data_IF_272428812307
#
_entry.id   IF_272428812307
#
_cell.length_a   1.000
_cell.length_b   1.000
_cell.length_c   1.000
_cell.angle_alpha   90.00
_cell.angle_beta   90.00
_cell.angle_gamma   90.00
#
_symmetry.space_group_name_H-M   'P 1'
#
loop_
_entity.id
_entity.type
_entity.pdbx_description
1 polymer ?
#
# COMPACT_ATOMS: atom_id res chain seq x y z
N UNK A 1 -55.03 -39.68 25.35
CA UNK A 1 -54.70 -40.08 23.73
C UNK A 1 -52.96 -39.22 22.89
N UNK A 2 -53.76 -38.37 22.19
CA UNK A 2 -52.27 -37.37 21.83
C UNK A 2 -51.24 -37.14 23.16
N UNK A 3 -52.04 -36.67 24.04
CA UNK A 3 -50.52 -36.08 24.97
C UNK A 3 -50.10 -37.00 26.10
N UNK A 4 -50.82 -38.55 26.45
CA UNK A 4 -50.85 -39.66 27.01
C UNK A 4 -49.12 -40.42 26.16
N UNK A 5 -49.73 -39.95 24.69
CA UNK A 5 -48.54 -40.89 23.78
C UNK A 5 -47.50 -39.75 24.09
N UNK A 6 -47.23 -38.86 23.99
CA UNK A 6 -46.37 -38.15 24.33
C UNK A 6 -45.77 -38.41 25.48
N UNK A 7 -46.32 -38.33 26.82
CA UNK A 7 -46.22 -38.49 27.42
C UNK A 7 -44.91 -39.86 28.27
N UNK A 8 -45.20 -41.06 27.56
CA UNK A 8 -45.46 -42.28 27.72
C UNK A 8 -44.19 -42.52 26.60
N UNK A 9 -43.87 -41.82 25.88
CA UNK A 9 -42.53 -41.87 24.79
C UNK A 9 -41.51 -41.10 25.33
N UNK A 10 -41.38 -40.44 26.59
CA UNK A 10 -40.16 -39.81 26.92
C UNK A 10 -39.80 -38.68 26.98
N UNK A 11 -40.90 -38.04 25.78
CA UNK A 11 -40.20 -36.81 25.17
C UNK A 11 -40.57 -35.45 25.81
N UNK A 12 -41.86 -35.34 26.73
CA UNK A 12 -41.42 -33.99 27.96
C UNK A 12 -40.70 -34.11 28.35
N UNK A 13 -39.67 -34.87 28.51
CA UNK A 13 -38.15 -34.85 29.25
C UNK A 13 -37.24 -33.75 28.32
N UNK A 14 -37.76 -33.47 27.52
CA UNK A 14 -36.97 -32.74 26.21
C UNK A 14 -37.48 -31.43 25.78
N UNK A 15 -38.44 -31.30 26.73
CA UNK A 15 -39.06 -29.85 26.68
C UNK A 15 -38.38 -29.02 27.52
N UNK A 16 -37.58 -28.28 27.42
CA UNK A 16 -36.96 -27.18 28.31
C UNK A 16 -37.80 -26.11 28.34
N UNK A 17 -37.94 -26.09 29.45
CA UNK A 17 -38.92 -24.08 29.68
C UNK A 17 -38.19 -23.44 29.30
N UNK A 18 -38.10 -22.70 28.25
CA UNK A 18 -37.24 -21.48 27.83
C UNK A 18 -37.09 -20.08 28.39
N UNK A 19 -38.08 -20.23 30.01
CA UNK A 19 -38.01 -19.11 30.47
C UNK A 19 -38.07 -19.54 31.96
N UNK A 20 -38.11 -20.65 32.52
CA UNK A 20 -37.68 -21.23 33.74
C UNK A 20 -37.05 -20.32 34.51
N UNK A 21 -36.65 -19.43 34.81
CA UNK A 21 -36.69 -18.68 35.80
C UNK A 21 -37.59 -16.62 35.41
N UNK A 22 -38.29 -17.08 34.68
CA UNK A 22 -39.33 -15.75 34.32
C UNK A 22 -38.54 -14.16 33.80
N UNK A 23 -37.34 -14.54 33.34
CA UNK A 23 -36.59 -13.25 33.02
C UNK A 23 -37.30 -12.58 31.69
N UNK A 24 -37.48 -13.24 30.75
CA UNK A 24 -37.66 -12.89 29.62
C UNK A 24 -40.01 -12.14 29.81
N UNK A 25 -40.78 -13.04 30.63
CA UNK A 25 -41.94 -12.83 31.45
C UNK A 25 -41.58 -11.45 32.47
N UNK A 26 -40.75 -11.30 32.83
CA UNK A 26 -40.49 -10.30 33.80
C UNK A 26 -40.08 -8.93 33.30
N UNK A 27 -39.74 -9.07 32.29
CA UNK A 27 -39.13 -7.82 31.40
C UNK A 27 -40.21 -7.51 30.06
N UNK A 28 -41.03 -7.99 29.90
CA UNK A 28 -42.32 -7.92 29.36
C UNK A 28 -43.54 -7.54 30.14
N UNK A 29 -43.30 -7.34 31.52
CA UNK A 29 -44.05 -7.02 32.22
C UNK A 29 -43.74 -5.43 33.06
N UNK A 30 -42.60 -5.70 32.98
CA UNK A 30 -41.66 -4.22 33.29
C UNK A 30 -42.01 -3.35 31.87
N UNK A 31 -42.22 -3.63 30.83
CA UNK A 31 -42.00 -2.52 29.53
C UNK A 31 -43.77 -2.84 29.40
N UNK A 32 -44.90 -3.61 29.62
CA UNK A 32 -45.93 -3.35 29.92
C UNK A 32 -46.42 -2.02 30.85
N UNK A 33 -45.56 -2.11 32.07
CA UNK A 33 -45.79 -1.04 32.93
C UNK A 33 -45.38 0.14 32.75
N UNK A 34 -44.31 0.08 31.81
CA UNK A 34 -43.84 1.48 31.19
C UNK A 34 -44.45 2.12 30.28
N UNK A 35 -44.92 1.23 29.76
CA UNK A 35 -46.25 1.80 28.11
C UNK A 35 -47.09 2.10 28.93
N UNK A 36 -47.87 2.29 30.59
CA UNK A 36 -48.99 2.35 30.51
C UNK A 36 -49.56 3.91 31.52
N UNK A 37 -47.74 4.59 31.71
CA UNK A 37 -47.55 5.59 32.19
C UNK A 37 -47.17 6.76 31.23
N UNK A 38 -47.24 6.70 29.87
CA UNK A 38 -47.48 7.60 28.59
C UNK A 38 -48.52 8.60 28.68
N UNK A 39 -49.50 8.04 28.83
CA UNK A 39 -50.71 8.58 28.58
C UNK A 39 -51.56 9.39 29.75
N UNK A 40 -50.67 10.36 30.06
CA UNK A 40 -51.15 11.98 30.71
C UNK A 40 -50.46 13.01 31.05
N UNK A 41 -50.59 13.72 30.24
CA UNK A 41 -50.21 15.90 31.02
C UNK A 41 -48.58 15.54 31.19
N UNK A 42 -47.30 15.78 30.93
CA UNK A 42 -46.64 16.58 31.20
C UNK A 42 -46.14 18.00 29.99
N UNK A 43 -46.45 19.26 29.94
CA UNK A 43 -45.55 20.14 29.13
C UNK A 43 -44.37 20.43 30.10
N UNK A 44 -43.60 20.00 30.04
CA UNK A 44 -42.49 20.93 30.57
C UNK A 44 -41.13 19.92 29.77
N UNK A 45 -40.42 21.02 29.42
CA UNK A 45 -38.73 20.91 28.78
C UNK A 45 -37.92 20.21 29.62
N UNK A 46 -37.99 19.36 29.66
CA UNK A 46 -36.91 18.24 30.60
C UNK A 46 -35.28 18.90 30.03
N UNK A 47 -34.37 19.76 30.77
CA UNK A 47 -33.48 20.21 30.40
C UNK A 47 -32.55 19.37 31.32
N UNK A 48 -31.65 18.88 30.13
CA UNK A 48 -30.81 18.11 30.35
C UNK A 48 -29.77 18.61 31.59
N UNK A 49 -29.50 17.98 32.73
CA UNK A 49 -28.19 18.50 33.43
C UNK A 49 -27.27 18.07 33.21
N UNK A 50 -26.28 18.76 32.79
CA UNK A 50 -24.94 18.91 33.09
C UNK A 50 -24.34 18.52 34.27
N UNK A 51 -23.46 18.62 34.55
CA UNK A 51 -22.69 18.55 35.79
C UNK A 51 -22.29 19.35 36.00
N UNK A 52 -22.35 19.97 37.37
CA UNK A 52 -22.17 21.41 37.71
C UNK A 52 -20.54 21.75 37.57
N UNK A 53 -19.80 21.45 38.10
CA UNK A 53 -18.04 21.39 38.05
C UNK A 53 -17.17 21.52 37.03
N UNK A 54 -17.06 22.24 36.16
CA UNK A 54 -16.31 22.06 35.23
C UNK A 54 -16.26 22.04 33.66
N UNK A 55 -17.77 21.85 33.82
CA UNK A 55 -18.25 21.83 32.40
C UNK A 55 -19.12 23.41 32.10
N UNK A 56 -18.92 23.90 31.18
CA UNK A 56 -19.44 25.17 30.74
C UNK A 56 -19.87 24.99 29.64
N UNK A 57 -20.93 25.65 29.30
CA UNK A 57 -21.58 25.95 27.88
C UNK A 57 -21.03 26.57 27.13
N UNK A 58 -20.23 27.59 27.46
CA UNK A 58 -19.11 28.68 27.28
C UNK A 58 -17.62 28.27 26.52
N UNK A 59 -17.59 28.30 25.52
CA UNK A 59 -16.12 28.01 24.90
C UNK A 59 -15.00 28.59 25.70
N UNK A 60 -14.83 29.58 26.09
CA UNK A 60 -14.02 30.06 26.95
C UNK A 60 -13.23 29.11 27.91
N UNK A 61 -14.05 28.31 28.70
CA UNK A 61 -13.48 27.53 29.50
C UNK A 61 -13.62 25.90 29.59
N UNK A 62 -13.39 25.60 27.79
CA UNK A 62 -13.36 23.76 27.81
C UNK A 62 -11.87 23.41 28.60
N UNK A 63 -11.38 22.69 29.31
CA UNK A 63 -10.40 22.07 29.99
C UNK A 63 -9.34 21.41 28.60
N UNK A 64 -8.69 21.69 28.24
CA UNK A 64 -7.76 21.12 27.92
C UNK A 64 -7.59 19.78 27.95
N UNK A 65 -8.41 18.67 27.10
CA UNK A 65 -7.82 17.34 27.60
C UNK A 65 -6.75 16.69 27.13
N UNK A 66 -5.70 15.93 27.95
CA UNK A 66 -4.45 15.34 27.44
C UNK A 66 -5.32 13.84 26.79
N UNK A 67 -4.20 13.18 26.30
CA UNK A 67 -4.70 11.93 25.57
C UNK A 67 -4.71 10.58 26.91
N UNK A 68 -3.77 11.19 28.17
CA UNK A 68 -3.69 10.89 29.30
C UNK A 68 -4.89 10.49 30.32
N UNK A 69 -5.88 12.04 30.04
CA UNK A 69 -6.72 12.23 31.09
C UNK A 69 -8.11 11.52 30.41
N UNK A 70 -8.21 11.38 29.00
CA UNK A 70 -8.99 10.98 28.25
C UNK A 70 -8.98 9.02 28.53
N UNK A 71 -7.79 8.58 28.24
CA UNK A 71 -7.69 7.21 29.00
C UNK A 71 -7.86 6.93 30.21
N UNK A 72 -7.46 7.87 31.59
CA UNK A 72 -8.04 7.75 33.18
C UNK A 72 -9.26 7.70 32.98
N UNK A 73 -10.17 8.83 32.16
CA UNK A 73 -11.44 8.55 32.38
C UNK A 73 -11.94 7.35 31.79
N UNK A 74 -11.67 6.44 30.53
CA UNK A 74 -11.91 5.67 30.20
C UNK A 74 -11.60 4.07 31.35
N UNK A 75 -10.71 4.19 31.93
CA UNK A 75 -10.27 2.75 32.68
C UNK A 75 -10.86 3.39 33.73
N UNK A 76 -11.53 4.30 34.15
CA UNK A 76 -12.48 4.67 35.77
C UNK A 76 -14.20 4.65 35.45
N UNK A 77 -14.38 4.48 34.01
CA UNK A 77 -15.85 4.42 33.06
C UNK A 77 -16.62 2.39 33.38
N UNK A 78 -15.35 1.72 33.52
CA UNK A 78 -15.71 0.47 34.24
C UNK A 78 -15.90 0.10 32.71
N UNK A 79 -15.38 0.20 31.57
CA UNK A 79 -15.30 -0.29 30.30
C UNK A 79 -13.89 -0.86 30.26
N UNK A 80 -13.52 -1.58 30.88
CA UNK A 80 -12.03 -2.59 30.82
C UNK A 80 -12.47 -3.35 29.54
N UNK A 81 -11.47 -2.47 28.39
CA UNK A 81 -11.23 -3.45 27.24
C UNK A 81 -10.07 -4.32 27.72
N UNK A 82 -10.17 -5.70 28.25
CA UNK A 82 -9.55 -6.50 28.74
C UNK A 82 -8.05 -7.04 28.25
N UNK A 83 -7.01 -6.70 28.29
CA UNK A 83 -5.93 -7.48 27.74
C UNK A 83 -6.14 -9.16 27.15
N UNK A 84 -7.43 -9.86 27.04
CA UNK A 84 -7.04 -11.41 27.35
C UNK A 84 -7.78 -11.78 26.52
N UNK A 85 -7.49 -12.21 25.00
CA UNK A 85 -8.42 -12.58 23.92
C UNK A 85 -8.86 -14.11 24.12
N UNK A 86 -10.24 -14.32 24.83
CA UNK A 86 -10.90 -15.76 25.09
C UNK A 86 -12.29 -15.23 25.86
N UNK A 87 -13.05 -14.55 24.82
CA UNK A 87 -14.50 -14.47 24.97
C UNK A 87 -14.66 -13.07 24.57
N UNK A 88 -15.47 -12.94 22.90
CA UNK A 88 -16.15 -12.96 22.09
C UNK A 88 -16.39 -13.58 21.25
N UNK A 89 -17.51 -14.22 21.38
CA UNK A 89 -18.98 -15.31 20.63
C UNK A 89 -19.13 -15.12 19.77
N UNK A 90 -18.28 -15.28 18.48
CA UNK A 90 -18.59 -15.03 17.27
C UNK A 90 -18.97 -16.54 16.63
N UNK A 91 -20.13 -16.72 16.08
CA UNK A 91 -20.33 -17.85 15.47
C UNK A 91 -18.97 -17.90 14.36
N UNK A 92 -17.65 -19.00 13.98
CA UNK A 92 -16.87 -19.14 13.47
C UNK A 92 -17.58 -20.09 12.37
N UNK A 93 -19.04 -20.63 12.20
CA UNK A 93 -19.31 -21.05 10.94
C UNK A 93 -20.10 -20.71 10.23
N UNK A 94 -20.33 -18.98 9.82
CA UNK A 94 -20.48 -18.24 8.46
C UNK A 94 -20.00 -18.29 7.14
N UNK A 95 -20.52 -18.95 6.37
CA UNK A 95 -19.06 -18.39 4.95
C UNK A 95 -19.36 -16.89 4.81
N UNK A 96 -17.97 -16.31 5.05
CA UNK A 96 -18.18 -14.67 4.43
C UNK A 96 -18.39 -14.22 3.43
N UNK A 97 -18.36 -15.51 2.43
CA UNK A 97 -17.69 -15.18 1.17
C UNK A 97 -19.21 -14.28 0.58
N UNK A 98 -20.21 -14.41 1.19
CA UNK A 98 -21.76 -13.36 0.76
C UNK A 98 -21.92 -12.60 1.69
N UNK A 99 -21.38 -11.82 2.59
CA UNK A 99 -21.28 -10.44 3.17
C UNK A 99 -20.53 -9.39 2.09
N UNK A 100 -21.53 -8.53 1.44
CA UNK A 100 -20.32 -7.42 0.90
C UNK A 100 -20.44 -5.92 2.34
N UNK A 101 -19.74 -5.37 2.48
CA UNK A 101 -19.69 -4.00 3.20
C UNK A 101 -20.52 -2.97 2.24
N UNK A 102 -22.07 -2.93 3.42
CA UNK A 102 -22.78 -1.53 2.48
C UNK A 102 -23.07 -0.84 3.37
N UNK A 103 -22.93 0.76 3.26
CA UNK A 103 -23.05 1.47 4.14
C UNK A 103 -24.43 1.22 4.91
N UNK A 104 -24.05 1.45 6.47
CA UNK A 104 -25.11 1.12 7.16
C UNK A 104 -26.51 1.05 7.42
N UNK A 105 -26.60 2.62 6.56
CA UNK A 105 -27.93 3.11 5.76
C UNK A 105 -28.55 2.33 5.31
N UNK A 106 -27.77 1.19 4.43
CA UNK A 106 -28.65 0.43 3.74
C UNK A 106 -29.16 -0.81 4.37
N UNK A 107 -28.40 -1.41 5.03
CA UNK A 107 -28.89 -2.55 5.95
C UNK A 107 -30.06 -2.70 6.56
N UNK A 108 -30.81 -3.40 5.52
CA UNK A 108 -32.17 -3.95 6.16
C UNK A 108 -32.01 -5.49 7.03
N UNK A 109 -32.21 -5.31 8.12
CA UNK A 109 -31.98 -6.79 8.86
C UNK A 109 -33.40 -7.51 8.70
N UNK A 110 -33.31 -8.53 7.65
CA UNK A 110 -34.46 -9.51 7.93
C UNK A 110 -34.24 -10.42 8.79
N UNK A 111 -35.47 -10.66 9.23
CA UNK A 111 -35.87 -12.44 10.01
C UNK A 111 -34.69 -13.52 9.34
N UNK A 112 -34.17 -14.18 9.64
CA UNK A 112 -34.05 -15.87 9.37
C UNK A 112 -34.55 -16.93 8.58
N UNK A 113 -34.86 -17.56 8.09
CA UNK A 113 -34.96 -18.23 6.47
C UNK A 113 -36.14 -19.63 7.58
N UNK A 114 -36.03 -19.60 9.25
CA UNK A 114 -36.64 -20.59 9.56
C UNK A 114 -37.98 -20.80 10.20
N UNK A 115 -39.25 -19.54 10.10
CA UNK A 115 -40.57 -19.48 10.57
C UNK A 115 -41.28 -19.08 9.41
N UNK A 116 -41.01 -19.77 7.86
CA UNK A 116 -41.87 -19.69 7.00
C UNK A 116 -42.74 -20.54 6.74
N UNK A 117 -43.73 -20.71 7.71
CA UNK A 117 -45.17 -21.33 6.89
C UNK A 117 -46.12 -19.94 6.80
N UNK A 118 -46.26 -19.69 5.32
CA UNK A 118 -47.15 -19.61 4.53
C UNK A 118 -48.23 -18.31 5.05
N UNK A 119 -48.26 -17.89 3.81
CA UNK A 119 -49.51 -16.50 3.37
C UNK A 119 -49.26 -15.09 4.74
N UNK A 120 -48.85 -14.39 4.64
CA UNK A 120 -49.31 -12.97 4.52
C UNK A 120 -47.96 -11.96 3.98
N UNK A 121 -48.06 -10.86 3.42
CA UNK A 121 -47.22 -9.44 3.06
C UNK A 121 -45.78 -9.55 4.11
N UNK A 122 -44.69 -9.22 3.54
CA UNK A 122 -43.21 -9.67 4.30
C UNK A 122 -43.78 -8.51 4.45
N UNK A 123 -43.47 -8.26 5.91
CA UNK A 123 -43.07 -7.26 7.13
C UNK A 123 -42.10 -6.53 6.72
N UNK A 124 -41.78 -5.07 6.63
CA UNK A 124 -40.78 -4.43 6.02
C UNK A 124 -39.62 -4.67 7.28
N UNK A 125 -38.54 -5.27 7.03
CA UNK A 125 -37.08 -5.86 7.49
C UNK A 125 -37.00 -4.18 8.28
N UNK A 126 -36.20 -4.28 9.64
CA UNK A 126 -35.41 -3.35 10.55
C UNK A 126 -34.62 -2.87 9.68
N UNK A 127 -35.22 -1.32 9.81
CA UNK A 127 -34.04 -0.18 8.93
C UNK A 127 -32.86 0.30 10.06
N UNK A 128 -32.08 0.47 9.90
CA UNK A 128 -31.18 1.35 10.50
C UNK A 128 -31.77 2.54 11.15
N UNK A 129 -31.71 3.39 12.39
CA UNK A 129 -32.36 4.09 12.79
C UNK A 129 -31.01 5.39 13.19
N UNK A 130 -30.07 5.43 12.45
CA UNK A 130 -28.97 5.86 12.51
C UNK A 130 -28.79 7.21 11.97
N UNK A 131 -29.30 8.02 12.63
CA UNK A 131 -29.37 9.77 11.89
C UNK A 131 -28.31 10.23 10.30
N UNK A 132 -29.11 10.27 8.94
CA UNK A 132 -28.44 10.70 7.80
C UNK A 132 -28.15 11.97 7.86
N UNK A 133 -26.97 12.68 8.54
CA UNK A 133 -26.45 13.61 8.66
C UNK A 133 -25.85 14.05 6.70
N UNK A 134 -26.11 13.56 5.94
CA UNK A 134 -25.61 13.80 4.52
C UNK A 134 -26.75 13.80 3.86
N UNK A 135 -28.24 13.84 4.18
CA UNK A 135 -29.21 14.36 2.76
C UNK A 135 -29.16 15.82 2.40
N UNK A 136 -29.01 15.75 1.02
CA UNK A 136 -29.16 17.54 0.64
C UNK A 136 -30.09 18.32 1.65
N UNK A 137 -31.38 17.83 2.29
CA UNK A 137 -32.34 18.16 2.85
C UNK A 137 -31.45 18.74 3.93
N UNK A 138 -31.20 17.75 4.60
CA UNK A 138 -30.01 18.11 5.83
C UNK A 138 -28.83 18.88 5.57
N UNK A 139 -28.15 19.14 4.94
CA UNK A 139 -27.18 19.87 4.57
C UNK A 139 -27.27 21.34 4.31
N UNK A 140 -28.73 21.60 3.72
CA UNK A 140 -29.53 22.86 3.42
C UNK A 140 -29.76 23.32 4.66
N UNK A 141 -30.77 22.64 5.49
CA UNK A 141 -31.22 22.92 7.21
C UNK A 141 -30.04 23.47 7.88
N UNK A 142 -28.81 22.96 7.80
CA UNK A 142 -26.75 23.31 8.78
C UNK A 142 -26.87 24.45 7.92
N UNK A 143 -27.25 24.75 7.10
CA UNK A 143 -26.53 26.14 6.31
C UNK A 143 -25.93 27.11 7.32
N UNK A 144 -28.03 27.41 7.87
CA UNK A 144 -28.58 28.50 8.56
C UNK A 144 -27.38 28.18 10.05
N UNK A 145 -27.31 27.06 10.70
CA UNK A 145 -27.07 27.38 11.61
C UNK A 145 -25.15 27.19 11.81
N UNK A 146 -24.91 26.54 10.84
CA UNK A 146 -22.92 27.18 10.84
C UNK A 146 -23.15 28.25 10.21
N UNK A 147 -23.58 28.97 9.51
CA UNK A 147 -23.22 30.54 9.31
C UNK A 147 -23.31 31.09 10.59
N UNK A 148 -24.50 30.66 11.61
CA UNK A 148 -24.14 31.43 12.93
C UNK A 148 -23.24 30.98 13.51
N UNK A 149 -22.58 29.89 13.79
CA UNK A 149 -22.06 29.25 14.35
C UNK A 149 -20.93 29.83 14.19
N UNK A 150 -20.22 30.26 12.44
CA UNK A 150 -19.00 30.99 12.11
C UNK A 150 -18.88 32.46 12.96
N UNK A 151 -20.21 33.16 12.38
CA UNK A 151 -20.42 34.73 12.98
C UNK A 151 -19.83 34.59 14.41
N UNK A 152 -20.41 33.63 15.17
CA UNK A 152 -19.94 33.66 16.69
C UNK A 152 -18.99 33.33 17.05
N UNK A 153 -18.01 32.21 16.19
CA UNK A 153 -16.63 31.92 16.57
C UNK A 153 -16.24 33.37 16.04
N UNK A 154 -16.43 34.04 15.25
CA UNK A 154 -15.55 34.72 14.63
C UNK A 154 -15.23 36.17 15.64
N UNK A 155 -16.75 36.42 15.94
CA UNK A 155 -16.85 37.47 17.11
C UNK A 155 -16.20 37.26 18.73
N UNK A 156 -15.94 35.82 18.85
CA UNK A 156 -15.34 35.55 20.36
C UNK A 156 -13.52 35.61 20.14
N UNK A 157 -13.44 35.01 19.27
CA UNK A 157 -12.08 34.91 18.55
C UNK A 157 -11.74 34.88 17.10
N UNK A 158 -11.60 36.04 16.64
CA UNK A 158 -11.54 36.64 15.09
C UNK A 158 -9.72 35.73 14.57
N UNK A 159 -8.92 35.24 15.15
CA UNK A 159 -7.65 34.35 14.72
C UNK A 159 -8.02 32.60 15.17
N UNK A 160 -8.99 32.77 15.81
CA UNK A 160 -9.44 30.81 15.81
C UNK A 160 -9.53 30.53 14.28
N UNK A 161 -8.66 29.45 14.22
CA UNK A 161 -8.51 28.53 13.19
C UNK A 161 -9.87 27.53 13.01
N UNK A 162 -10.62 27.64 14.03
CA UNK A 162 -11.77 27.09 13.23
C UNK A 162 -12.87 28.39 12.49
N UNK A 163 -12.83 29.42 13.09
CA UNK A 163 -13.61 30.28 12.52
C UNK A 163 -13.56 30.44 10.99
N UNK A 164 -11.68 30.62 10.57
CA UNK A 164 -10.59 30.95 9.55
C UNK A 164 -11.15 29.82 8.43
N UNK A 165 -11.41 28.37 8.73
CA UNK A 165 -11.59 27.80 7.81
C UNK A 165 -13.06 27.04 7.63
N UNK A 166 -13.91 27.84 8.61
CA UNK A 166 -15.66 27.73 8.05
C UNK A 166 -15.99 28.69 7.47
N UNK A 167 -15.86 28.15 6.35
CA UNK A 167 -16.33 28.51 5.09
C UNK A 167 -17.46 28.44 4.75
N UNK A 168 -18.95 29.13 4.25
CA UNK A 168 -19.86 28.62 4.43
C UNK A 168 -19.85 27.80 2.83
N UNK A 169 -20.38 26.69 2.68
CA UNK A 169 -20.14 25.66 1.38
C UNK A 169 -21.46 26.68 0.39
N UNK A 170 -20.69 27.16 -0.70
CA UNK A 170 -21.13 27.53 -1.58
C UNK A 170 -21.68 26.85 -2.61
N UNK A 171 -22.97 26.59 -3.53
CA UNK A 171 -22.73 26.08 -4.95
C UNK A 171 -21.81 25.63 -5.72
N UNK A 172 -20.25 26.39 -5.56
CA UNK A 172 -19.30 26.62 -6.51
C UNK A 172 -18.42 25.64 -5.76
N UNK A 173 -18.90 24.81 -4.38
CA UNK A 173 -17.19 24.12 -3.59
C UNK A 173 -17.22 23.01 -4.31
N UNK A 174 -15.95 22.66 -4.49
CA UNK A 174 -15.86 21.42 -5.24
C UNK A 174 -15.66 20.29 -4.09
N UNK A 175 -16.04 19.29 -4.78
CA UNK A 175 -16.37 18.44 -3.96
C UNK A 175 -14.79 16.69 -4.22
N UNK A 176 -14.06 16.65 -3.11
CA UNK A 176 -12.99 16.08 -3.02
C UNK A 176 -13.14 14.94 -2.97
N UNK A 177 -13.06 13.86 -3.38
CA UNK A 177 -12.85 11.94 -3.27
C UNK A 177 -12.12 11.61 -1.81
N UNK A 178 -13.43 10.87 -1.01
CA UNK A 178 -12.39 10.58 -0.28
C UNK A 178 -13.01 8.98 0.55
N UNK A 179 -12.27 8.42 1.19
CA UNK A 179 -12.32 6.83 1.71
C UNK A 179 -14.35 6.77 2.06
N UNK A 180 -14.84 7.88 2.62
CA UNK A 180 -16.29 7.74 2.89
C UNK A 180 -17.31 8.37 2.37
N UNK A 181 -16.88 8.94 0.96
CA UNK A 181 -17.21 9.77 -0.25
C UNK A 181 -16.77 10.92 -0.82
N UNK A 182 -17.87 11.15 -1.30
CA UNK A 182 -17.20 12.93 -1.92
C UNK A 182 -17.52 13.77 -0.62
N UNK A 183 -16.77 14.68 -0.51
CA UNK A 183 -16.93 15.92 0.63
C UNK A 183 -16.32 17.13 0.24
N UNK A 184 -17.37 18.18 0.76
CA UNK A 184 -16.31 19.79 0.50
C UNK A 184 -15.00 20.28 0.54
N UNK A 185 -14.30 20.23 -0.52
CA UNK A 185 -13.37 21.06 -0.61
C UNK A 185 -13.55 22.68 1.28
N UNK A 186 -12.43 22.03 1.80
CA UNK A 186 -12.28 22.84 3.16
C UNK A 186 -12.81 22.27 4.09
N UNK A 187 -13.92 21.20 3.86
CA UNK A 187 -14.64 20.59 5.37
C UNK A 187 -13.41 19.45 5.60
N UNK A 188 -13.89 18.97 7.14
CA UNK A 188 -13.16 18.12 8.13
C UNK A 188 -12.68 16.48 7.56
N UNK A 189 -13.61 16.15 7.01
CA UNK A 189 -13.76 15.16 5.60
C UNK A 189 -13.17 15.22 4.44
N UNK A 190 -12.88 16.74 4.50
CA UNK A 190 -12.34 16.48 2.51
C UNK A 190 -10.66 16.18 2.98
N UNK A 191 -10.10 17.24 4.39
CA UNK A 191 -8.94 16.63 4.74
C UNK A 191 -8.93 15.52 5.16
N UNK A 192 -9.16 14.27 4.66
CA UNK A 192 -7.78 13.25 5.01
C UNK A 192 -6.87 13.67 5.81
N UNK A 193 -6.74 13.67 7.40
CA UNK A 193 -5.75 13.31 7.93
C UNK A 193 -5.12 12.07 7.48
N UNK A 194 -3.64 12.02 6.76
CA UNK A 194 -3.58 10.67 6.93
C UNK A 194 -3.53 9.93 7.90
N UNK A 195 -4.16 8.71 7.97
CA UNK A 195 -4.34 8.03 9.43
C UNK A 195 -2.74 7.11 8.52
N UNK A 196 -1.86 8.12 8.94
CA UNK A 196 -0.37 7.24 9.30
C UNK A 196 -1.14 6.33 10.67
N UNK A 197 -1.37 5.51 10.18
CA UNK A 197 -0.99 4.46 11.30
C UNK A 197 0.02 4.87 12.03
N UNK A 198 0.10 4.92 13.34
CA UNK A 198 1.94 5.40 14.08
C UNK A 198 2.37 4.11 13.61
N UNK A 199 1.90 2.97 13.35
CA UNK A 199 2.56 1.62 12.92
C UNK A 199 3.53 1.28 11.65
N UNK A 200 3.01 2.56 10.51
CA UNK A 200 3.85 2.30 9.36
C UNK A 200 5.07 3.20 9.23
N UNK A 201 5.99 2.94 9.56
CA UNK A 201 7.38 3.64 9.60
C UNK A 201 8.26 3.78 8.34
N UNK A 202 8.89 4.88 7.61
CA UNK A 202 9.35 4.80 6.54
C UNK A 202 10.88 5.18 7.09
N UNK A 203 11.69 4.51 6.03
CA UNK A 203 13.35 4.88 6.74
C UNK A 203 13.68 5.54 5.22
N UNK A 204 13.95 6.33 5.02
CA UNK A 204 14.29 6.94 3.86
C UNK A 204 15.69 7.85 3.84
N UNK A 205 16.73 7.61 3.34
CA UNK A 205 17.92 8.23 2.67
C UNK A 205 17.58 8.41 1.05
N UNK A 206 17.64 9.88 0.97
CA UNK A 206 17.99 9.73 -0.68
C UNK A 206 19.04 10.96 -0.49
N UNK A 207 19.81 11.46 0.49
CA UNK A 207 20.90 12.20 0.51
C UNK A 207 22.43 12.28 -0.59
N UNK A 208 21.98 10.71 -1.00
CA UNK A 208 23.21 10.77 -2.20
C UNK A 208 23.32 11.38 -3.48
N UNK A 209 22.30 12.12 -4.07
CA UNK A 209 22.15 12.71 -4.82
C UNK A 209 21.52 14.16 -4.44
N UNK A 210 22.28 15.65 -4.79
CA UNK A 210 22.09 16.82 -3.76
C UNK A 210 20.66 17.64 -4.91
N UNK A 211 19.88 17.86 -3.87
CA UNK A 211 18.94 18.43 -4.29
C UNK A 211 18.62 19.96 -4.96
N UNK A 212 18.62 20.55 -6.07
CA UNK A 212 18.39 22.34 -6.59
C UNK A 212 17.81 22.81 -5.04
N UNK A 213 18.93 24.25 -5.57
CA UNK A 213 18.15 25.02 -4.17
C UNK A 213 16.50 25.56 -4.84
N UNK A 214 15.67 25.57 -3.50
CA UNK A 214 14.43 26.58 -4.20
C UNK A 214 14.22 27.74 -4.94
N UNK A 215 15.61 28.68 -4.97
CA UNK A 215 15.70 29.65 -5.84
C UNK A 215 16.12 28.94 -7.34
N UNK A 216 16.61 28.32 -7.51
CA UNK A 216 17.32 27.18 -8.81
C UNK A 216 16.13 26.60 -9.26
N UNK A 217 15.01 26.51 -9.71
CA UNK A 217 14.16 25.72 -10.59
C UNK A 217 15.12 25.25 -11.27
N UNK A 218 14.78 24.12 -12.34
CA UNK A 218 15.47 24.13 -13.58
C UNK A 218 14.38 24.46 -14.13
N UNK A 219 13.83 25.64 -14.74
CA UNK A 219 12.89 26.25 -15.38
C UNK A 219 12.68 24.99 -16.92
N UNK A 220 13.06 23.92 -16.91
CA UNK A 220 12.88 23.07 -17.86
C UNK A 220 11.34 22.09 -17.13
N UNK A 221 10.55 22.35 -17.99
CA UNK A 221 9.45 21.38 -17.43
C UNK A 221 9.74 20.19 -18.05
N UNK A 222 10.14 18.80 -17.33
CA UNK A 222 10.20 17.55 -17.41
C UNK A 222 9.14 16.99 -17.78
N UNK A 223 9.02 16.94 -18.66
CA UNK A 223 7.11 16.41 -19.91
C UNK A 223 7.37 14.82 -20.00
N UNK A 224 8.44 14.13 -19.93
CA UNK A 224 8.65 12.70 -20.28
C UNK A 224 10.15 12.13 -19.21
N UNK A 225 10.30 11.28 -19.43
CA UNK A 225 11.16 10.53 -18.85
C UNK A 225 12.27 10.22 -20.47
N UNK A 226 13.73 10.56 -20.29
CA UNK A 226 14.20 10.68 -21.63
C UNK A 226 14.35 9.08 -22.02
N UNK A 227 14.80 9.26 -22.87
CA UNK A 227 15.48 7.83 -23.82
C UNK A 227 16.07 7.08 -23.55
N UNK A 228 16.47 6.01 -23.43
CA UNK A 228 17.84 5.24 -23.11
C UNK A 228 18.80 4.92 -24.59
N UNK A 229 20.19 4.90 -23.86
CA UNK A 229 20.86 4.80 -22.81
C UNK A 229 20.68 6.64 -22.03
N UNK A 230 21.02 6.70 -20.92
CA UNK A 230 20.70 8.17 -20.50
C UNK A 230 21.97 8.41 -20.43
N UNK A 231 22.84 7.78 -20.43
CA UNK A 231 24.83 8.50 -20.39
C UNK A 231 24.75 8.39 -22.33
N UNK A 232 24.97 9.43 -22.90
CA UNK A 232 25.89 9.56 -24.02
C UNK A 232 27.03 9.27 -24.66
N UNK A 233 28.06 9.13 -23.21
CA UNK A 233 29.12 8.41 -23.73
C UNK A 233 29.25 6.99 -23.64
N UNK A 234 28.52 6.45 -23.85
CA UNK A 234 28.65 4.62 -24.16
C UNK A 234 29.63 4.49 -25.38
N UNK A 235 30.67 3.60 -25.15
CA UNK A 235 31.57 3.38 -26.17
C UNK A 235 30.67 2.02 -27.05
N UNK A 236 30.81 2.32 -28.58
CA UNK A 236 30.44 1.26 -29.38
C UNK A 236 30.98 -0.37 -29.19
N UNK A 237 30.08 -1.03 -29.11
CA UNK A 237 30.84 -2.26 -29.25
C UNK A 237 31.03 -2.96 -30.20
N UNK A 238 32.47 -3.59 -29.71
CA UNK A 238 33.20 -4.09 -30.53
C UNK A 238 33.28 -5.62 -30.52
N UNK A 239 32.89 -5.80 -31.72
CA UNK A 239 32.83 -7.30 -31.91
C UNK A 239 34.29 -7.68 -32.14
N UNK A 240 34.71 -9.11 -31.60
CA UNK A 240 35.96 -9.96 -31.11
C UNK A 240 35.81 -10.62 -32.44
N UNK A 241 37.57 -10.62 -32.91
CA UNK A 241 38.25 -10.71 -33.88
C UNK A 241 38.56 -12.07 -34.17
N UNK A 242 38.43 -12.75 -33.13
CA UNK A 242 39.00 -14.56 -33.46
C UNK A 242 37.50 -15.48 -32.81
N UNK A 243 36.41 -15.35 -32.78
CA UNK A 243 35.43 -15.98 -33.07
C UNK A 243 34.68 -16.62 -33.63
N UNK A 244 34.25 -17.85 -33.60
CA UNK A 244 33.44 -18.65 -34.71
C UNK A 244 31.98 -18.00 -35.39
N UNK A 245 32.09 -18.57 -36.25
CA UNK A 245 31.06 -17.57 -37.60
C UNK A 245 29.69 -17.66 -37.02
N UNK A 246 29.33 -18.70 -36.13
CA UNK A 246 27.94 -18.65 -35.79
C UNK A 246 27.69 -18.31 -34.45
N UNK A 247 28.97 -17.42 -33.78
CA UNK A 247 28.90 -17.25 -32.26
C UNK A 247 28.84 -15.48 -32.89
N UNK A 248 29.34 -15.26 -33.86
CA UNK A 248 29.41 -13.89 -34.57
C UNK A 248 27.75 -13.88 -35.34
N UNK A 249 27.43 -14.15 -35.93
CA UNK A 249 26.27 -14.38 -36.12
C UNK A 249 24.63 -14.11 -34.78
N UNK A 250 24.86 -14.63 -34.03
CA UNK A 250 24.25 -14.91 -32.74
C UNK A 250 24.29 -13.09 -32.14
N UNK A 251 25.55 -12.50 -31.72
CA UNK A 251 26.23 -11.26 -31.54
C UNK A 251 25.77 -10.25 -32.45
N UNK A 252 25.63 -10.56 -33.65
CA UNK A 252 25.29 -9.38 -35.04
C UNK A 252 23.26 -9.17 -34.33
N UNK A 253 22.89 -10.54 -34.30
CA UNK A 253 21.65 -10.94 -33.99
C UNK A 253 21.36 -9.97 -32.55
N UNK A 254 22.01 -9.54 -31.77
CA UNK A 254 21.57 -9.35 -30.27
C UNK A 254 21.93 -7.90 -30.30
N UNK A 255 23.10 -6.98 -31.50
CA UNK A 255 23.34 -5.97 -31.76
C UNK A 255 22.07 -5.27 -31.64
N UNK A 256 21.83 -3.95 -31.63
CA UNK A 256 20.51 -2.71 -31.31
C UNK A 256 21.13 -1.67 -31.20
N UNK A 257 20.51 -0.53 -31.42
CA UNK A 257 21.02 0.82 -32.03
C UNK A 257 19.47 1.56 -30.60
N UNK A 258 20.04 2.96 -30.41
CA UNK A 258 19.00 3.69 -29.87
C UNK A 258 17.64 3.45 -29.88
N UNK A 259 17.41 3.20 -31.30
CA UNK A 259 16.17 3.24 -31.28
C UNK A 259 15.12 1.82 -30.68
N UNK A 260 15.92 0.88 -31.56
CA UNK A 260 15.20 -0.88 -31.19
C UNK A 260 15.85 -0.78 -29.74
N UNK A 261 16.26 -0.25 -29.11
CA UNK A 261 16.68 -0.26 -26.94
C UNK A 261 15.49 0.15 -26.71
N UNK A 262 14.75 1.52 -27.27
CA UNK A 262 13.40 2.21 -26.44
C UNK A 262 12.20 1.37 -27.10
N UNK A 263 12.47 1.04 -28.38
CA UNK A 263 11.53 -0.18 -28.83
C UNK A 263 10.95 -1.04 -28.02
N UNK A 264 11.85 -2.07 -27.58
CA UNK A 264 12.23 -3.05 -27.08
C UNK A 264 11.92 -3.16 -25.28
N UNK A 265 12.24 -1.78 -24.45
CA UNK A 265 11.82 -0.86 -23.76
C UNK A 265 10.41 -1.16 -23.46
N UNK A 266 9.47 -0.38 -24.69
CA UNK A 266 8.18 -0.09 -24.31
C UNK A 266 7.53 -0.70 -24.59
N UNK A 267 7.61 -2.09 -25.83
CA UNK A 267 6.82 -3.46 -25.76
C UNK A 267 7.02 -4.25 -24.95
N UNK A 268 8.13 -4.33 -23.82
CA UNK A 268 8.77 -5.37 -22.73
C UNK A 268 7.96 -4.81 -21.32
N UNK A 269 7.60 -3.28 -21.42
CA UNK A 269 6.88 -2.90 -20.07
C UNK A 269 5.98 -3.88 -18.97
N UNK A 270 5.10 -4.73 -19.86
CA UNK A 270 4.39 -6.10 -19.46
C UNK A 270 5.70 -6.88 -18.48
N UNK A 271 6.65 -6.78 -18.38
CA UNK A 271 7.96 -7.34 -18.02
C UNK A 271 7.28 -9.09 -18.07
N UNK A 272 7.03 -9.80 -17.02
CA UNK A 272 7.16 -11.17 -16.92
C UNK A 272 5.58 -11.59 -17.56
N UNK A 273 4.47 -10.81 -17.86
CA UNK A 273 3.54 -10.91 -18.43
C UNK A 273 4.03 -10.77 -20.22
N UNK A 274 4.78 -10.43 -20.47
CA UNK A 274 5.24 -10.35 -22.01
C UNK A 274 5.85 -11.72 -22.31
N UNK A 275 5.90 -11.76 -23.49
CA UNK A 275 6.61 -13.16 -24.01
C UNK A 275 7.73 -12.14 -24.58
N UNK A 276 7.51 -11.53 -25.47
CA UNK A 276 8.90 -10.69 -26.18
C UNK A 276 9.93 -10.49 -25.54
N UNK A 277 9.75 -9.95 -23.70
CA UNK A 277 10.35 -9.52 -22.63
C UNK A 277 11.49 -10.93 -22.36
N UNK A 278 10.09 -12.09 -22.46
CA UNK A 278 11.56 -13.57 -22.09
C UNK A 278 12.36 -13.66 -23.18
N UNK A 279 11.48 -13.54 -24.35
CA UNK A 279 12.93 -13.79 -25.70
C UNK A 279 13.90 -13.28 -25.81
N UNK A 280 13.79 -11.54 -25.87
CA UNK A 280 15.13 -10.57 -25.47
C UNK A 280 15.65 -11.07 -24.42
N UNK A 281 15.37 -11.41 -23.17
CA UNK A 281 16.21 -12.13 -22.07
C UNK A 281 17.01 -13.30 -22.14
N UNK A 282 16.56 -14.08 -23.39
CA UNK A 282 16.91 -15.77 -23.46
C UNK A 282 18.43 -15.63 -23.51
N UNK A 283 19.26 -15.22 -24.50
CA UNK A 283 20.55 -14.65 -24.22
C UNK A 283 21.63 -13.51 -23.86
N UNK A 284 20.60 -13.03 -23.22
CA UNK A 284 21.39 -11.73 -22.53
C UNK A 284 21.30 -11.95 -21.09
N UNK A 285 22.41 -11.72 -20.46
CA UNK A 285 22.23 -11.64 -18.83
C UNK A 285 22.06 -10.80 -18.47
N UNK A 286 20.80 -10.49 -17.30
CA UNK A 286 19.79 -9.54 -16.93
C UNK A 286 20.70 -9.40 -15.93
N UNK A 287 20.79 -8.29 -15.19
CA UNK A 287 20.72 -7.58 -13.84
C UNK A 287 20.33 -8.39 -12.66
N UNK A 288 19.31 -8.72 -12.54
CA UNK A 288 19.39 -10.20 -11.58
C UNK A 288 19.83 -11.17 -11.33
N UNK A 289 20.92 -11.63 -12.40
CA UNK A 289 21.33 -12.38 -12.21
C UNK A 289 22.89 -12.10 -12.21
N UNK A 290 23.20 -11.05 -12.02
CA UNK A 290 24.57 -10.84 -12.10
C UNK A 290 25.36 -11.27 -11.18
N UNK A 291 24.55 -10.83 -9.83
CA UNK A 291 25.55 -11.20 -8.70
C UNK A 291 25.68 -12.75 -8.86
N UNK A 292 24.84 -14.03 -8.72
CA UNK A 292 24.96 -15.12 -9.08
C UNK A 292 26.05 -15.38 -10.69
N UNK A 293 26.37 -14.95 -11.65
CA UNK A 293 27.43 -15.15 -12.10
C UNK A 293 28.58 -14.46 -12.43
N UNK A 294 28.41 -13.72 -11.65
CA UNK A 294 30.03 -13.28 -10.95
C UNK A 294 30.48 -13.80 -10.09
N UNK A 295 30.02 -14.28 -9.08
CA UNK A 295 30.32 -15.22 -7.97
C UNK A 295 30.53 -16.98 -8.64
N UNK A 296 30.22 -17.03 -9.56
CA UNK A 296 30.25 -18.84 -10.00
C UNK A 296 31.70 -18.70 -10.07
N UNK A 297 32.13 -19.85 -9.87
CA UNK A 297 33.40 -20.82 -9.81
C UNK A 297 33.14 -22.47 -10.29
N UNK A 298 32.18 -22.83 -10.94
CA UNK A 298 32.59 -24.17 -10.34
C UNK A 298 31.11 -24.48 -11.62
N UNK A 299 30.61 -25.81 -11.94
CA UNK A 299 29.31 -26.11 -12.52
C UNK A 299 29.31 -25.23 -13.85
N UNK A 300 29.78 -24.89 -14.52
CA UNK A 300 29.71 -23.69 -15.89
C UNK A 300 28.57 -24.47 -16.61
N UNK A 301 28.64 -25.59 -17.32
CA UNK A 301 27.74 -26.04 -17.94
C UNK A 301 26.50 -26.32 -17.96
N UNK A 302 25.68 -26.84 -16.53
CA UNK A 302 25.02 -27.00 -15.68
C UNK A 302 23.83 -25.58 -15.40
N UNK A 303 24.73 -24.65 -14.60
CA UNK A 303 24.19 -23.08 -14.67
C UNK A 303 23.72 -22.54 -15.75
N UNK A 304 24.97 -22.88 -17.21
CA UNK A 304 24.84 -21.99 -18.56
C UNK A 304 23.47 -22.68 -18.96
N UNK A 305 22.92 -23.64 -18.86
CA UNK A 305 21.89 -24.73 -19.22
C UNK A 305 20.81 -23.84 -18.66
N UNK A 306 20.87 -23.76 -17.19
CA UNK A 306 19.97 -23.15 -16.16
C UNK A 306 19.57 -21.62 -16.69
N UNK A 307 20.37 -20.82 -17.08
CA UNK A 307 20.07 -19.47 -17.14
C UNK A 307 19.40 -19.31 -19.09
N UNK A 308 19.73 -20.58 -19.82
CA UNK A 308 19.14 -20.15 -20.98
C UNK A 308 17.64 -20.83 -21.14
N UNK A 309 17.50 -22.03 -20.04
CA UNK A 309 15.77 -22.78 -19.92
C UNK A 309 15.85 -21.88 -18.81
N UNK A 310 15.74 -21.01 -18.34
CA UNK A 310 14.81 -20.97 -17.00
C UNK A 310 13.26 -21.65 -17.08
N UNK A 311 13.43 -22.35 -16.23
CA UNK A 311 12.21 -23.39 -15.75
C UNK A 311 11.18 -22.50 -14.73
N UNK A 312 9.74 -22.49 -15.70
CA UNK A 312 8.54 -21.82 -14.74
C UNK A 312 8.70 -22.35 -13.33
N UNK A 313 8.55 -21.17 -12.19
CA UNK A 313 8.92 -21.41 -11.08
C UNK A 313 8.37 -20.19 -10.50
N UNK A 314 7.01 -20.51 -9.89
CA UNK A 314 6.29 -20.19 -8.55
C UNK A 314 6.79 -20.22 -7.47
N UNK A 315 6.92 -19.47 -6.38
CA UNK A 315 7.08 -19.76 -5.00
C UNK A 315 6.26 -18.56 -4.36
N UNK A 316 6.21 -18.81 -3.22
CA UNK A 316 5.63 -17.93 -2.09
C UNK A 316 6.21 -16.91 -1.90
N UNK A 317 7.39 -16.80 -2.26
CA UNK A 317 8.25 -15.70 -2.42
C UNK A 317 8.32 -14.91 -3.49
N UNK A 318 7.99 -15.37 -4.09
CA UNK A 318 8.11 -14.44 -6.17
C UNK A 318 6.35 -14.19 -5.95
N UNK A 319 5.42 -15.22 -5.72
CA UNK A 319 4.36 -14.31 -5.71
C UNK A 319 3.81 -13.49 -4.79
N UNK A 320 4.71 -13.17 -3.99
CA UNK A 320 4.65 -12.14 -3.00
C UNK A 320 4.95 -10.67 -3.35
N UNK A 321 6.12 -11.16 -3.78
CA UNK A 321 6.25 -9.83 -4.55
C UNK A 321 5.88 -9.53 -5.82
N UNK A 322 5.40 -10.37 -6.52
CA UNK A 322 4.68 -9.66 -8.01
C UNK A 322 3.47 -8.98 -7.19
N UNK A 323 2.50 -9.66 -5.78
CA UNK A 323 1.90 -8.79 -5.56
C UNK A 323 1.78 -7.72 -5.26
N UNK A 324 2.96 -7.79 -4.30
CA UNK A 324 3.17 -6.43 -3.47
C UNK A 324 3.77 -5.17 -3.99
N UNK A 325 4.76 -5.33 -5.27
CA UNK A 325 5.80 -4.36 -6.20
C UNK A 325 4.48 -3.03 -6.16
N UNK A 326 3.52 -3.10 -6.89
CA UNK A 326 3.09 -2.52 -7.37
C UNK A 326 2.39 -1.24 -6.20
N UNK A 327 2.14 -2.22 -4.93
CA UNK A 327 1.79 -1.43 -3.88
C UNK A 327 3.21 -0.94 -2.98
N UNK A 328 3.75 -1.29 -3.11
CA UNK A 328 4.86 -0.83 -2.59
C UNK A 328 5.21 0.41 -3.53
N UNK A 329 5.29 0.40 -4.72
CA UNK A 329 5.82 1.97 -5.86
C UNK A 329 4.74 2.90 -5.59
N UNK A 330 3.62 2.68 -5.19
CA UNK A 330 2.23 3.40 -4.98
C UNK A 330 2.59 4.18 -3.64
N UNK A 331 3.03 2.89 -2.06
CA UNK A 331 3.28 3.59 -1.35
C UNK A 331 5.05 4.49 -1.15
N UNK A 332 5.32 4.43 -2.13
CA UNK A 332 6.75 4.99 -2.37
C UNK A 332 6.09 6.62 -2.95
N UNK A 333 5.92 6.49 -3.68
CA UNK A 333 5.02 7.99 -4.33
C UNK A 333 4.70 8.57 -3.45
N UNK A 334 3.89 7.79 -2.83
CA UNK A 334 2.88 8.80 -1.44
C UNK A 334 3.40 9.14 -0.35
N UNK A 335 4.55 8.75 0.12
CA UNK A 335 5.69 9.05 1.45
C UNK A 335 6.39 10.24 0.68
N UNK A 336 6.81 9.85 -0.58
CA UNK A 336 7.95 11.30 -1.46
C UNK A 336 7.18 12.70 -0.97
N UNK A 337 5.97 12.65 -1.77
CA UNK A 337 4.41 13.43 -2.18
C UNK A 337 4.76 13.83 -0.45
N UNK A 338 4.43 13.41 0.93
CA UNK A 338 4.13 13.49 2.13
C UNK A 338 5.58 14.71 3.11
N UNK A 339 6.49 14.25 2.31
CA UNK A 339 7.57 14.92 2.48
C UNK A 339 8.11 16.22 1.47
N UNK A 340 7.20 16.71 0.74
CA UNK A 340 7.33 17.73 -0.12
C UNK A 340 8.42 17.19 -0.81
N UNK A 341 8.95 16.35 -1.49
CA UNK A 341 9.37 15.49 -2.42
C UNK A 341 9.11 14.70 -3.28
N UNK A 342 8.10 15.54 -4.19
CA UNK A 342 6.88 14.42 -5.07
C UNK A 342 7.59 13.67 -6.37
N UNK A 343 7.88 12.87 -6.58
CA UNK A 343 8.60 11.49 -7.24
C UNK A 343 7.11 11.06 -8.43
N UNK A 344 7.70 11.44 -9.86
CA UNK A 344 6.81 10.26 -10.93
C UNK A 344 7.58 9.19 -11.00
N UNK A 345 6.81 7.95 -10.68
CA UNK A 345 7.08 6.99 -10.98
C UNK A 345 6.62 6.19 -12.33
N UNK A 346 7.11 5.85 -13.94
CA UNK A 346 6.66 5.29 -14.59
C UNK A 346 7.22 3.96 -14.95
N UNK A 347 6.45 3.04 -14.85
CA UNK A 347 6.68 1.72 -15.86
C UNK A 347 7.95 1.27 -16.92
N UNK A 348 8.78 0.58 -16.71
CA UNK A 348 9.83 0.19 -17.37
C UNK A 348 9.85 -1.36 -18.02
N UNK A 349 10.32 -1.25 -19.07
CA UNK A 349 10.65 -2.91 -19.79
C UNK A 349 12.05 -3.26 -20.10
N UNK A 350 12.63 -4.10 -20.72
CA UNK A 350 13.65 -4.26 -21.19
C UNK A 350 14.79 -3.29 -21.80
N UNK A 351 15.88 -2.82 -21.01
CA UNK A 351 16.85 -2.28 -21.56
C UNK A 351 18.48 -2.86 -21.57
N UNK A 352 18.46 -2.90 -23.03
CA UNK A 352 19.46 -3.45 -23.87
C UNK A 352 21.09 -2.69 -23.48
N UNK A 353 22.02 -3.08 -23.23
CA UNK A 353 22.99 -2.43 -23.34
C UNK A 353 23.44 -2.34 -24.70
N UNK A 354 24.32 -1.23 -24.95
CA UNK A 354 24.40 -0.64 -26.43
C UNK A 354 25.91 -0.77 -26.46
N UNK A 355 26.67 -0.98 -25.27
CA UNK A 355 28.39 -1.20 -25.52
C UNK A 355 28.89 -2.54 -24.67
N UNK A 356 27.51 -3.25 -24.91
CA UNK A 356 27.66 -4.75 -24.31
C UNK A 356 26.08 -5.61 -24.42
N UNK A 357 25.80 -5.54 -25.80
CA UNK A 357 24.78 -6.34 -26.36
C UNK A 357 24.52 -7.67 -26.26
N UNK A 358 24.93 -8.30 -25.10
CA UNK A 358 24.48 -9.20 -24.50
C UNK A 358 24.48 -9.56 -22.96
N UNK A 359 24.03 -7.92 -22.49
CA UNK A 359 23.32 -7.35 -20.92
C UNK A 359 22.06 -6.67 -21.20
N UNK A 360 21.73 -6.97 -20.01
CA UNK A 360 20.34 -6.46 -20.10
C UNK A 360 19.92 -5.97 -18.83
N UNK A 361 18.49 -4.98 -18.51
CA UNK A 361 18.46 -4.53 -17.30
C UNK A 361 16.86 -4.60 -17.53
N UNK A 362 16.15 -5.19 -16.69
CA UNK A 362 14.89 -4.21 -16.74
C UNK A 362 14.60 -4.27 -14.96
N UNK A 363 14.11 -2.70 -14.52
CA UNK A 363 13.86 -1.98 -13.19
C UNK A 363 12.73 -2.23 -13.50
N UNK A 364 12.04 -1.96 -11.91
CA UNK A 364 10.70 -2.06 -11.19
C UNK A 364 10.12 -0.65 -11.67
N UNK A 365 10.60 0.47 -12.23
CA UNK A 365 10.19 1.90 -12.37
C UNK A 365 11.00 2.80 -12.67
N UNK A 366 11.08 3.47 -13.88
CA UNK A 366 11.43 4.63 -13.99
C UNK A 366 11.26 5.89 -13.07
N UNK A 367 12.66 6.75 -12.48
CA UNK A 367 11.85 7.98 -11.38
C UNK A 367 11.95 8.91 -11.87
N UNK A 368 11.21 9.90 -11.80
CA UNK A 368 11.19 11.27 -12.15
C UNK A 368 11.35 11.91 -10.40
N UNK A 369 12.60 13.02 -10.06
CA UNK A 369 12.49 13.69 -9.04
C UNK A 369 13.08 15.12 -9.56
N UNK A 370 11.99 15.87 -9.62
CA UNK A 370 12.40 17.39 -10.15
C UNK A 370 12.99 18.11 -9.49
N UNK A 371 13.24 17.30 -8.32
CA UNK A 371 13.60 18.28 -6.74
C UNK A 371 15.25 18.08 -6.91
N UNK A 372 16.03 17.27 -7.78
CA UNK A 372 17.59 16.75 -7.52
C UNK A 372 18.37 17.18 -8.73
N UNK A 373 19.10 17.36 -8.75
CA UNK A 373 20.23 18.11 -9.54
C UNK A 373 20.23 17.05 -10.78
N UNK A 374 20.39 15.76 -10.59
CA UNK A 374 19.78 14.79 -11.63
C UNK A 374 18.25 13.90 -11.37
N UNK A 375 17.53 14.59 -12.22
CA UNK A 375 16.30 14.09 -12.29
C UNK A 375 15.82 12.83 -12.50
N UNK A 376 16.70 12.11 -13.38
CA UNK A 376 16.23 10.92 -13.95
C UNK A 376 16.66 9.13 -13.57
N UNK A 377 16.05 8.51 -12.60
CA UNK A 377 16.44 7.66 -11.99
C UNK A 377 15.86 6.37 -11.62
N UNK A 378 16.17 5.13 -11.59
CA UNK A 378 15.52 3.95 -11.44
C UNK A 378 14.81 3.86 -9.72
N UNK A 379 13.80 3.00 -10.18
CA UNK A 379 13.40 2.08 -8.61
C UNK A 379 13.60 0.97 -8.78
N UNK A 380 14.09 -0.03 -7.73
CA UNK A 380 14.03 -1.88 -7.70
C UNK A 380 13.59 -2.04 -6.73
N UNK A 381 12.42 -2.46 -6.60
CA UNK A 381 11.58 -2.92 -5.33
C UNK A 381 11.92 -4.47 -4.43
N UNK A 382 11.55 -4.60 -3.49
CA UNK A 382 11.73 -5.59 -2.98
C UNK A 382 10.85 -5.75 -1.86
N UNK A 383 9.71 -6.96 -1.78
CA UNK A 383 8.90 -7.20 -0.96
C UNK A 383 9.07 -8.50 0.09
N UNK A 384 9.53 -8.53 1.29
CA UNK A 384 10.55 -9.75 1.24
C UNK A 384 8.97 -10.42 2.40
N UNK A 385 8.66 -11.65 1.68
CA UNK A 385 7.51 -12.13 2.59
C UNK A 385 7.99 -13.02 3.91
N UNK A 386 8.93 -13.01 4.10
CA UNK A 386 9.19 -14.04 5.46
C UNK A 386 9.40 -12.77 6.48
N UNK A 387 9.83 -11.30 6.14
CA UNK A 387 9.70 -9.89 6.80
C UNK A 387 8.57 -9.26 6.84
N UNK A 388 7.37 -9.42 6.13
CA UNK A 388 6.19 -8.83 5.91
C UNK A 388 5.81 -8.18 6.74
N UNK A 389 5.43 -8.69 8.02
CA UNK A 389 4.66 -8.62 9.09
C UNK A 389 5.52 -7.80 10.18
N UNK A 390 6.93 -7.31 9.81
CA UNK A 390 7.86 -6.57 11.03
C UNK A 390 8.30 -5.66 10.07
N UNK A 391 8.90 -4.55 10.80
CA UNK A 391 9.55 -3.28 10.24
C UNK A 391 10.58 -3.51 9.67
N UNK A 392 11.36 -2.60 8.37
CA UNK A 392 12.07 -2.90 7.66
C UNK A 392 13.75 -2.92 8.79
N UNK A 393 13.21 -2.40 9.70
CA UNK A 393 14.27 -1.98 10.99
C UNK A 393 14.81 -3.24 11.95
N UNK A 394 13.15 -3.95 12.36
CA UNK A 394 13.16 -5.00 12.83
C UNK A 394 13.59 -6.40 12.28
N UNK A 395 13.53 -6.09 11.03
CA UNK A 395 14.20 -7.46 10.13
C UNK A 395 15.40 -7.56 9.81
N UNK A 396 16.15 -5.60 10.12
CA UNK A 396 17.95 -5.77 10.07
C UNK A 396 18.57 -7.07 11.45
N UNK A 397 17.16 -7.46 12.38
CA UNK A 397 17.98 -7.96 13.58
C UNK A 397 18.31 -8.92 13.16
N UNK A 398 17.83 -10.07 12.23
CA UNK A 398 18.35 -11.09 11.27
C UNK A 398 19.74 -10.93 10.20
N UNK A 399 20.98 -11.48 10.73
CA UNK A 399 22.07 -11.34 9.86
C UNK A 399 21.79 -12.17 8.18
N UNK A 400 21.19 -12.26 7.88
CA UNK A 400 20.70 -12.85 6.43
C UNK A 400 19.44 -11.46 5.72
N UNK A 401 19.32 -10.87 6.58
CA UNK A 401 18.66 -10.46 6.18
C UNK A 401 19.61 -9.09 5.43
N UNK A 402 18.79 -8.77 3.80
CA UNK A 402 19.87 -8.27 2.77
C UNK A 402 20.04 -6.76 3.17
N UNK A 403 19.53 -5.88 4.08
CA UNK A 403 19.74 -5.01 5.26
C UNK A 403 20.50 -4.40 5.93
N UNK A 404 21.38 -3.64 6.40
CA UNK A 404 22.06 -3.61 7.60
C UNK A 404 21.25 -2.08 7.84
N UNK A 405 21.35 -1.82 9.38
CA UNK A 405 21.34 -0.38 10.48
C UNK A 405 22.57 -0.65 10.46
N UNK A 406 23.01 0.85 9.65
CA UNK A 406 24.22 1.96 10.49
C UNK A 406 23.22 3.22 10.98
N UNK A 407 23.78 3.35 12.37
CA UNK A 407 23.57 3.93 13.32
C UNK A 407 21.79 4.71 12.97
N UNK A 408 20.85 4.02 12.24
CA UNK A 408 19.22 4.32 12.01
C UNK A 408 19.64 4.78 10.96
N UNK A 409 20.26 4.07 9.70
CA UNK A 409 20.27 4.44 8.47
C UNK A 409 19.67 2.86 8.28
N UNK A 410 18.96 2.92 7.20
CA UNK A 410 18.61 1.05 6.64
C UNK A 410 19.84 1.34 5.59
N UNK A 411 20.23 0.03 4.96
CA UNK A 411 21.35 0.53 3.83
C UNK A 411 21.10 -1.01 3.71
N UNK A 412 20.93 -1.23 2.32
CA UNK A 412 21.43 -1.95 1.21
C UNK A 412 22.98 -2.92 1.66
N UNK A 413 23.29 -3.80 1.76
CA UNK A 413 24.58 -4.75 1.86
C UNK A 413 25.26 -4.67 0.83
N UNK A 414 26.75 -4.09 0.48
CA UNK A 414 26.90 -3.66 -0.57
C UNK A 414 27.75 -4.99 -1.40
N UNK A 415 28.15 -6.19 -0.24
CA UNK A 415 28.50 -7.11 -0.52
C UNK A 415 27.16 -8.21 -1.07
N UNK A 416 25.68 -7.86 -1.05
CA UNK A 416 24.71 -8.71 -1.26
C UNK A 416 24.80 -8.78 -2.88
N UNK A 417 24.24 -9.73 -3.37
CA UNK A 417 23.68 -10.14 -4.59
C UNK A 417 22.66 -8.57 -5.14
N UNK A 418 21.92 -8.09 -4.47
CA UNK A 418 21.18 -6.99 -4.79
C UNK A 418 21.96 -5.55 -4.97
N UNK A 419 23.16 -5.64 -4.59
CA UNK A 419 23.51 -4.28 -4.33
C UNK A 419 24.32 -4.48 -5.94
N UNK A 420 24.71 -5.60 -6.49
CA UNK A 420 25.25 -6.07 -7.74
C UNK A 420 23.68 -6.15 -8.55
N UNK A 421 23.34 -6.20 -8.44
CA UNK A 421 21.44 -5.98 -8.95
C UNK A 421 21.37 -3.92 -9.50
N UNK A 422 21.75 -3.96 -8.63
CA UNK A 422 20.76 -2.50 -8.45
C UNK A 422 22.51 -1.59 -9.25
N UNK A 423 23.44 -1.84 -9.38
CA UNK A 423 24.89 -1.76 -9.94
C UNK A 423 25.00 -2.05 -11.97
N UNK A 424 24.27 -2.65 -11.88
CA UNK A 424 24.08 -3.47 -13.19
C UNK A 424 22.63 -3.00 -13.95
N UNK A 425 21.37 -2.53 -13.52
CA UNK A 425 20.61 -1.86 -13.46
C UNK A 425 21.25 -0.26 -14.06
N UNK A 426 21.86 0.56 -13.43
CA UNK A 426 22.48 1.53 -13.62
C UNK A 426 23.57 1.79 -14.50
N UNK A 427 24.29 0.42 -14.52
CA UNK A 427 25.37 0.56 -15.72
C UNK A 427 24.79 0.44 -16.86
N UNK A 428 24.02 -1.16 -17.00
CA UNK A 428 23.00 -1.41 -18.67
C UNK A 428 22.20 0.08 -18.53
N UNK A 429 21.51 0.75 -17.95
CA UNK A 429 20.68 2.11 -18.50
C UNK A 429 21.25 3.34 -18.73
N UNK A 430 22.53 3.09 -18.08
CA UNK A 430 22.67 4.78 -18.23
C UNK A 430 22.39 5.45 -16.59
N UNK A 431 21.94 5.21 -16.21
CA UNK A 431 21.11 6.12 -14.78
C UNK A 431 21.89 6.03 -13.97
N UNK A 432 22.42 7.36 -13.15
CA UNK A 432 22.91 7.48 -12.02
C UNK A 432 22.56 7.22 -11.00
N UNK A 433 21.26 6.92 -10.80
CA UNK A 433 21.35 6.47 -9.22
C UNK A 433 19.85 5.35 -9.37
N UNK A 434 19.30 4.98 -8.21
CA UNK A 434 18.66 4.06 -8.42
C UNK A 434 18.34 4.09 -6.37
N UNK A 435 16.45 4.27 -6.69
CA UNK A 435 16.33 4.01 -5.46
C UNK A 435 15.66 2.47 -4.75
N UNK A 436 16.13 2.18 -4.12
CA UNK A 436 15.72 0.82 -3.16
C UNK A 436 15.18 1.09 -2.66
N UNK A 437 13.88 0.06 -2.70
CA UNK A 437 12.63 0.43 -1.97
C UNK A 437 12.45 -0.97 -1.30
N UNK A 438 12.53 -1.33 0.08
CA UNK A 438 11.82 -2.35 0.82
C UNK A 438 10.94 -2.21 1.43
N UNK A 439 9.64 -2.88 0.77
CA UNK A 439 8.41 -2.78 1.41
C UNK A 439 7.90 -3.96 2.30
N UNK A 440 7.15 -3.49 3.67
CA UNK A 440 6.90 -4.50 4.39
C UNK A 440 5.24 -4.08 4.45
N UNK A 441 4.71 -4.85 5.40
CA UNK A 441 2.92 -3.95 6.24
C UNK A 441 3.21 -3.53 7.16
N UNK A 442 4.03 -3.04 8.11
CA UNK A 442 4.87 -2.59 8.82
C UNK A 442 5.57 -1.40 9.00
N UNK A 443 6.15 -0.73 7.09
CA UNK A 443 6.87 0.19 6.91
C UNK A 443 7.66 -0.54 5.79
N UNK A 444 8.49 0.91 5.10
CA UNK A 444 9.07 0.86 4.08
C UNK A 444 10.59 1.44 4.45
N UNK A 445 11.65 1.12 3.75
CA UNK A 445 13.13 1.70 3.58
C UNK A 445 13.43 1.95 2.21
N UNK A 446 13.82 3.39 1.82
CA UNK A 446 14.08 3.58 0.89
C UNK A 446 16.14 4.04 0.72
N UNK A 447 16.18 3.58 0.29
CA UNK A 447 17.76 4.04 -0.42
C UNK A 447 18.03 4.65 -1.82
N UNK A 448 18.52 5.96 -1.53
CA UNK A 448 19.07 6.24 -3.18
C UNK A 448 20.57 5.66 -2.95
N UNK A 449 20.71 4.76 -4.20
CA UNK A 449 22.04 4.22 -4.22
C UNK A 449 22.88 4.63 -5.62
N UNK A 450 23.77 5.73 -5.04
CA UNK A 450 24.76 6.08 -6.67
C UNK A 450 24.81 4.73 -7.35
N UNK A 451 25.38 5.29 -8.90
CA UNK A 451 26.32 4.54 -9.73
C UNK A 451 27.67 4.67 -9.08
N UNK A 452 28.31 3.45 -9.21
CA UNK A 452 29.69 3.34 -8.68
C UNK A 452 30.49 2.90 -9.99
N UNK A 453 31.01 3.66 -10.37
CA UNK A 453 32.16 3.48 -11.92
C UNK A 453 32.82 2.36 -11.73
N UNK A 454 33.92 1.90 -10.50
CA UNK A 454 34.85 1.22 -10.24
C UNK A 454 34.28 -0.11 -10.51
N UNK A 455 33.05 -0.21 -9.11
CA UNK A 455 32.50 -1.81 -9.07
C UNK A 455 31.77 -1.97 -10.52
N UNK A 456 31.04 -0.92 -11.11
CA UNK A 456 30.78 -1.26 -12.62
C UNK A 456 31.51 -2.17 -13.86
N UNK A 457 32.97 -1.62 -13.77
CA UNK A 457 33.70 -1.50 -14.62
C UNK A 457 34.38 -3.04 -14.17
N UNK A 458 34.64 -3.58 -13.16
CA UNK A 458 35.07 -4.60 -12.76
C UNK A 458 33.61 -5.61 -12.59
N UNK A 459 33.00 -5.51 -12.54
CA UNK A 459 31.58 -6.29 -12.86
C UNK A 459 31.18 -6.45 -13.97
N UNK A 460 31.57 -5.60 -15.19
CA UNK A 460 31.30 -6.38 -16.69
C UNK A 460 32.37 -6.73 -17.20
N UNK A 461 33.68 -6.58 -16.89
CA UNK A 461 34.81 -7.36 -17.04
C UNK A 461 34.82 -9.14 -16.58
N UNK A 462 34.03 -9.18 -15.49
CA UNK A 462 33.50 -10.67 -15.34
C UNK A 462 32.70 -10.69 -16.07
N UNK A 463 31.91 -10.01 -16.18
CA UNK A 463 30.58 -10.71 -16.94
C UNK A 463 31.04 -10.74 -18.56
N UNK A 464 31.80 -10.19 -19.34
CA UNK A 464 32.20 -10.38 -20.45
C UNK A 464 32.82 -11.30 -20.61
N UNK A 465 33.99 -12.13 -19.65
CA UNK A 465 34.35 -13.14 -19.76
C UNK A 465 33.72 -14.30 -19.50
N UNK A 466 33.05 -14.17 -18.25
CA UNK A 466 31.82 -15.41 -18.51
C UNK A 466 31.51 -15.77 -19.66
N UNK A 467 30.45 -14.95 -20.22
CA UNK A 467 30.03 -14.97 -21.34
C UNK A 467 30.56 -15.59 -22.15
N UNK A 468 31.59 -15.13 -22.90
CA UNK A 468 32.48 -15.47 -24.06
C UNK A 468 33.08 -16.90 -23.80
N UNK A 469 33.59 -17.09 -22.40
CA UNK A 469 34.55 -17.83 -22.25
C UNK A 469 33.77 -19.47 -21.73
N UNK A 470 32.15 -19.18 -21.44
CA UNK A 470 31.03 -20.33 -21.09
C UNK A 470 29.81 -20.10 -21.40
N UNK A 471 29.18 -19.11 -21.76
CA UNK A 471 28.03 -18.96 -22.38
C UNK A 471 27.50 -19.16 -23.66
N UNK A 472 28.23 -18.18 -24.41
CA UNK A 472 28.00 -18.13 -26.07
C UNK A 472 28.40 -19.43 -27.09
N UNK A 473 29.52 -20.20 -26.57
CA UNK A 473 29.43 -21.23 -27.17
C UNK A 473 28.22 -22.38 -27.06
N UNK A 474 27.65 -22.14 -25.86
CA UNK A 474 26.27 -22.99 -25.57
C UNK A 474 25.26 -22.52 -26.34
N UNK A 475 25.17 -21.36 -25.95
CA UNK A 475 23.65 -20.26 -26.35
C UNK A 475 23.70 -20.32 -28.16
N UNK A 476 24.51 -20.82 -29.07
CA UNK A 476 24.96 -21.13 -30.52
C UNK A 476 24.26 -22.30 -31.11
N UNK A 477 24.34 -23.15 -29.75
CA UNK A 477 23.43 -24.49 -29.94
C UNK A 477 22.09 -24.77 -29.80
N UNK A 478 21.45 -23.52 -29.37
CA UNK A 478 20.44 -23.41 -28.89
C UNK A 478 19.58 -23.31 -30.27
N UNK A 479 18.59 -23.69 -30.61
CA UNK A 479 17.94 -23.23 -32.59
C UNK A 479 17.03 -22.43 -32.26
#
# INVERSE_FOLDING_TARGET
KRVEEYINSGHDQNIVDPDRNRIYTRRKEHNEAASKDVDASVSGESQLKYPSDGWSIDLTKMPFFTRAEMNKHISKSGKNIGSNISTHSVPTSGRGDTIVPQPAMEVVVHKTHQDLDRSSSREPGVRCLLYEARTLQSMRSQRADEQKLCERLKAENPKMALAQIIEPFSESTQLLETKFGKSPQGSYASYQLSTTEDNFKVYCDISSVPRVDPGHTHNIPINAYPRFPLNTATEEFVMPDEIAAVEKALLEKLCVDEEKINDIETKTRGQSNCEEWKQERKFRFTASNFGLISARKRNHESFVNSLLHPKPFSSRYTNHGIKYEPVALEQYQKYMHSIRRPVNVLKSGLVVSIDAPYLGASPDGKVIDSGCLMPFGLSEVKCPETKFLVTPLDACSDSNFFLENQNGELKLKRNHKYYTQVQGLLGVTGARWCDFVVYTSKGMSIERIPFDDEYWKTLKGTLKSYYFNHFLSQATREP
#
